data_IF_738139317771
#
_entry.id   IF_738139317771
#
_cell.length_a   1.000
_cell.length_b   1.000
_cell.length_c   1.000
_cell.angle_alpha   90.00
_cell.angle_beta   90.00
_cell.angle_gamma   90.00
#
_symmetry.space_group_name_H-M   'P 1'
#
loop_
_entity.id
_entity.type
_entity.pdbx_description
1 polymer ?
#
# COMPACT_ATOMS: atom_id res chain seq x y z
N UNK A 1 12.70 58.01 36.15
CA UNK A 1 11.83 56.78 35.80
C UNK A 1 11.55 55.89 34.90
N UNK A 2 10.81 56.77 34.00
CA UNK A 2 10.51 56.21 32.31
C UNK A 2 11.09 54.99 31.41
N UNK A 3 12.56 55.33 31.96
CA UNK A 3 13.23 54.66 31.21
C UNK A 3 13.73 52.78 31.50
N UNK A 4 13.59 52.47 33.10
CA UNK A 4 13.11 51.69 33.94
C UNK A 4 11.92 50.59 33.03
N UNK A 5 10.75 51.39 32.93
CA UNK A 5 9.53 50.74 32.77
C UNK A 5 9.02 50.47 31.13
N UNK A 6 9.98 51.07 30.49
CA UNK A 6 9.93 50.76 29.04
C UNK A 6 10.55 49.35 28.87
N UNK A 7 12.03 49.24 29.24
CA UNK A 7 12.59 47.86 29.62
C UNK A 7 12.29 46.80 30.26
N UNK A 8 11.13 46.90 31.14
CA UNK A 8 10.57 45.61 31.61
C UNK A 8 9.50 45.58 31.22
N UNK A 9 8.82 46.10 30.31
CA UNK A 9 7.60 45.76 29.25
C UNK A 9 7.91 44.97 27.84
N UNK A 10 9.00 45.61 27.20
CA UNK A 10 10.24 44.98 26.36
C UNK A 10 10.30 43.64 27.14
N UNK A 11 10.68 43.25 27.98
CA UNK A 11 11.29 41.74 28.60
C UNK A 11 10.10 41.00 28.78
N UNK A 12 8.85 41.65 28.99
CA UNK A 12 7.49 40.70 29.30
C UNK A 12 7.11 40.25 28.00
N UNK A 13 7.52 41.48 27.01
CA UNK A 13 6.66 40.86 25.83
C UNK A 13 7.73 40.19 25.02
N UNK A 14 8.98 40.05 25.40
CA UNK A 14 9.57 38.77 24.42
C UNK A 14 9.15 37.37 25.70
N UNK A 15 9.32 37.60 26.53
CA UNK A 15 8.79 36.53 27.43
C UNK A 15 7.78 35.49 26.99
N UNK A 16 6.71 36.44 26.45
CA UNK A 16 5.14 36.61 26.28
C UNK A 16 5.30 35.48 24.74
N UNK A 17 5.87 36.10 23.65
CA UNK A 17 6.20 35.57 22.48
C UNK A 17 7.27 34.04 22.71
N UNK A 18 8.24 33.93 23.25
CA UNK A 18 8.57 32.60 23.72
C UNK A 18 7.93 31.06 23.95
N UNK A 19 7.03 31.98 25.00
CA UNK A 19 5.72 30.99 25.10
C UNK A 19 4.77 30.42 24.62
N UNK A 20 4.26 31.72 24.01
CA UNK A 20 3.74 31.15 22.27
C UNK A 20 4.04 29.98 21.27
N UNK A 21 5.34 30.17 21.05
CA UNK A 21 6.30 29.57 19.73
C UNK A 21 6.12 28.08 20.51
N UNK A 22 5.44 27.44 21.10
CA UNK A 22 5.79 26.30 21.86
C UNK A 22 4.81 24.72 21.69
N UNK A 23 3.88 25.77 20.72
CA UNK A 23 2.51 24.68 20.31
C UNK A 23 1.91 24.98 18.67
N UNK A 24 3.71 24.50 18.30
CA UNK A 24 2.99 23.65 16.90
C UNK A 24 3.65 22.25 17.23
N UNK A 25 3.42 21.65 18.13
CA UNK A 25 3.21 20.57 17.88
C UNK A 25 2.48 20.10 16.25
N UNK A 26 3.24 19.76 15.39
CA UNK A 26 3.53 19.04 14.57
C UNK A 26 2.90 17.68 15.20
N UNK A 27 2.01 17.29 15.74
CA UNK A 27 1.01 15.65 15.67
C UNK A 27 1.78 15.56 14.55
N UNK A 28 2.91 14.78 14.26
CA UNK A 28 3.51 13.57 13.35
C UNK A 28 2.42 12.54 14.07
N UNK A 29 1.35 12.71 12.81
CA UNK A 29 0.50 11.37 12.77
C UNK A 29 1.90 10.41 12.51
N UNK A 30 1.47 9.32 13.79
CA UNK A 30 2.20 8.42 13.53
C UNK A 30 1.26 7.62 12.34
N UNK A 31 1.62 7.31 11.13
CA UNK A 31 0.73 6.89 10.13
C UNK A 31 0.94 5.01 10.81
N UNK A 32 0.07 4.88 11.14
CA UNK A 32 0.11 3.37 11.23
C UNK A 32 0.72 2.50 10.38
N UNK A 33 1.97 2.30 10.60
CA UNK A 33 3.13 1.54 10.45
C UNK A 33 2.29 0.01 9.61
N UNK A 34 1.06 -0.51 10.00
CA UNK A 34 0.37 -1.45 9.56
C UNK A 34 0.35 -1.43 8.05
N UNK A 35 -0.54 -0.77 7.38
CA UNK A 35 -0.77 -0.04 6.09
C UNK A 35 0.57 -0.01 5.57
N UNK A 36 1.60 -0.16 5.64
CA UNK A 36 2.87 0.32 5.26
C UNK A 36 3.26 -1.33 4.59
N UNK A 37 3.34 -2.02 6.22
CA UNK A 37 4.02 -4.16 5.75
C UNK A 37 3.24 -4.55 4.87
N UNK A 38 1.71 -4.13 4.51
CA UNK A 38 1.18 -5.18 3.53
C UNK A 38 0.90 -4.13 2.24
N UNK A 39 1.31 -2.74 2.26
CA UNK A 39 0.94 -2.43 0.92
C UNK A 39 -0.90 -2.10 0.50
N UNK A 40 -1.00 -2.46 1.67
CA UNK A 40 -2.58 -1.93 1.45
C UNK A 40 -3.06 -0.54 2.09
N UNK A 41 -3.27 0.42 1.30
CA UNK A 41 -3.85 1.89 1.82
C UNK A 41 -5.37 1.72 0.87
N UNK A 42 -5.91 2.69 1.56
CA UNK A 42 -7.04 2.66 1.09
C UNK A 42 -7.06 4.36 0.06
N UNK A 43 -7.34 4.35 -1.47
CA UNK A 43 -7.13 5.12 -1.91
C UNK A 43 -8.34 5.50 -3.45
N UNK A 44 -8.43 6.88 -3.91
CA UNK A 44 -9.51 7.22 -4.43
C UNK A 44 -8.66 6.86 -6.09
N UNK A 45 -7.86 6.18 -6.19
CA UNK A 45 -7.17 6.11 -7.46
C UNK A 45 -7.86 4.79 -8.36
N UNK A 46 -7.55 4.84 -9.47
CA UNK A 46 -8.39 4.18 -10.55
C UNK A 46 -7.80 3.02 -10.63
N UNK A 47 -6.30 2.68 -10.49
CA UNK A 47 -5.18 1.99 -10.65
C UNK A 47 -3.86 1.83 -9.39
N UNK A 48 -3.74 0.65 -9.21
CA UNK A 48 -2.60 0.30 -7.75
C UNK A 48 -1.90 -1.02 -8.80
N UNK A 49 -0.44 -0.64 -8.31
CA UNK A 49 0.50 -1.92 -8.92
C UNK A 49 1.27 -1.83 -7.48
N UNK A 50 1.12 -3.29 -6.94
CA UNK A 50 2.30 -3.36 -6.50
C UNK A 50 3.89 -4.34 -6.85
N UNK A 51 4.66 -4.13 -6.06
CA UNK A 51 6.01 -4.65 -6.67
C UNK A 51 6.56 -5.71 -4.81
N UNK A 52 6.93 -6.81 -5.06
CA UNK A 52 7.73 -7.60 -4.47
C UNK A 52 8.73 -7.60 -4.61
N UNK A 53 9.72 -7.52 -4.07
CA UNK A 53 11.04 -7.77 -4.70
C UNK A 53 12.20 -8.24 -3.32
N UNK A 54 11.52 -9.15 -3.31
CA UNK A 54 12.14 -9.42 -1.36
C UNK A 54 12.90 -11.04 -1.62
N UNK A 55 14.42 -10.53 -1.63
CA UNK A 55 15.44 -11.34 -1.44
C UNK A 55 15.34 -12.51 -0.78
N UNK A 56 14.25 -12.72 0.21
CA UNK A 56 14.60 -13.58 1.41
C UNK A 56 13.18 -15.03 0.85
N UNK A 57 12.41 -14.96 -0.67
CA UNK A 57 11.65 -16.18 -1.15
C UNK A 57 12.57 -16.93 -2.15
N UNK A 58 13.40 -17.50 -1.40
CA UNK A 58 14.10 -18.44 -2.23
C UNK A 58 14.77 -18.16 -3.37
N UNK A 59 16.06 -18.83 -3.55
CA UNK A 59 17.50 -18.35 -5.45
C UNK A 59 16.74 -18.17 -6.23
N UNK A 60 15.13 -18.64 -6.44
CA UNK A 60 14.81 -18.57 -8.22
C UNK A 60 14.05 -17.61 -8.54
N UNK A 61 13.26 -16.78 -7.40
CA UNK A 61 12.02 -15.49 -7.48
C UNK A 61 12.96 -14.83 -7.90
N UNK A 62 13.07 -13.78 -9.33
CA UNK A 62 13.35 -12.33 -9.41
C UNK A 62 12.55 -11.41 -8.83
N UNK A 63 11.16 -11.48 -9.35
CA UNK A 63 10.17 -10.23 -8.87
C UNK A 63 8.74 -10.97 -9.13
N UNK A 64 7.60 -10.51 -8.35
CA UNK A 64 6.59 -10.55 -8.04
C UNK A 64 5.50 -9.59 -8.39
N UNK A 65 4.65 -9.12 -9.48
CA UNK A 65 3.95 -8.05 -9.73
C UNK A 65 2.77 -8.13 -9.48
N UNK A 66 1.89 -7.14 -8.76
CA UNK A 66 0.55 -6.75 -8.87
C UNK A 66 -0.17 -6.13 -9.30
N UNK A 67 -1.39 -6.21 -9.90
CA UNK A 67 -1.74 -5.05 -10.57
C UNK A 67 -3.62 -5.20 -10.39
N UNK A 68 -4.30 -4.11 -9.72
CA UNK A 68 -5.42 -3.91 -9.94
C UNK A 68 -6.37 -2.81 -10.26
N UNK A 69 -6.79 -2.55 -11.17
CA UNK A 69 -7.68 -1.41 -12.07
C UNK A 69 -8.73 -1.38 -12.15
N UNK A 70 -9.54 -0.05 -11.89
CA UNK A 70 -11.05 0.18 -12.11
C UNK A 70 -11.20 0.36 -13.82
N UNK A 71 -12.15 -0.60 -14.29
CA UNK A 71 -12.16 -0.47 -15.93
C UNK A 71 -13.35 0.17 -16.09
N UNK A 72 -14.35 0.30 -15.64
CA UNK A 72 -15.73 1.29 -15.29
C UNK A 72 -16.08 0.99 -14.03
N UNK A 73 -17.45 1.43 -13.89
CA UNK A 73 -18.65 1.36 -12.91
C UNK A 73 -18.90 0.19 -12.46
N UNK A 74 -18.58 -0.69 -11.54
CA UNK A 74 -19.20 -2.21 -11.27
C UNK A 74 -18.01 -3.34 -12.15
N UNK A 75 -16.85 -2.68 -12.98
CA UNK A 75 -15.96 -3.27 -13.27
C UNK A 75 -14.56 -3.25 -13.08
N UNK A 76 -13.91 -4.25 -12.42
CA UNK A 76 -12.28 -4.37 -11.63
C UNK A 76 -11.76 -5.09 -12.96
N UNK A 77 -10.27 -4.70 -13.21
CA UNK A 77 -9.07 -5.54 -13.66
C UNK A 77 -8.40 -5.61 -12.66
N UNK A 78 -7.96 -7.53 -12.42
CA UNK A 78 -7.10 -7.59 -11.60
C UNK A 78 -6.17 -8.80 -12.03
N UNK A 79 -4.90 -8.55 -11.62
CA UNK A 79 -4.00 -10.11 -11.94
C UNK A 79 -2.42 -9.55 -11.43
N UNK A 80 -1.40 -10.67 -11.50
CA UNK A 80 -0.32 -10.33 -11.58
C UNK A 80 0.57 -10.73 -12.82
N UNK A 81 1.98 -10.70 -11.93
CA UNK A 81 3.22 -11.79 -12.54
C UNK A 81 4.00 -11.84 -11.56
N UNK A 82 4.65 -13.27 -12.02
CA UNK A 82 5.83 -13.42 -11.05
C UNK A 82 7.21 -13.98 -12.25
N UNK A 83 8.02 -13.39 -12.14
CA UNK A 83 9.31 -13.37 -13.04
C UNK A 83 10.17 -14.52 -12.05
N UNK A 84 10.76 -15.51 -12.42
CA UNK A 84 11.65 -16.39 -11.73
C UNK A 84 13.36 -15.62 -12.26
N UNK A 85 14.59 -15.60 -11.43
CA UNK A 85 15.79 -15.29 -12.13
C UNK A 85 16.42 -16.26 -13.69
N UNK A 86 16.00 -17.64 -13.55
CA UNK A 86 15.92 -18.22 -15.01
C UNK A 86 14.63 -19.18 -14.99
N UNK A 87 14.91 -20.19 -16.21
CA UNK A 87 13.66 -21.10 -15.99
C UNK A 87 13.33 -21.92 -14.99
N UNK A 88 12.59 -22.05 -14.26
CA UNK A 88 12.39 -22.35 -13.02
C UNK A 88 11.73 -24.18 -13.39
N UNK A 89 11.45 -24.90 -12.81
CA UNK A 89 10.43 -26.17 -13.00
C UNK A 89 9.12 -25.96 -12.85
N UNK A 90 8.97 -25.50 -11.98
CA UNK A 90 7.49 -24.58 -11.64
C UNK A 90 7.58 -23.21 -11.62
N UNK A 91 6.92 -22.40 -11.96
CA UNK A 91 6.51 -21.19 -11.42
C UNK A 91 5.13 -20.62 -11.10
N UNK A 92 4.77 -19.94 -10.14
CA UNK A 92 3.29 -19.86 -9.90
C UNK A 92 3.01 -18.81 -9.32
N UNK A 93 1.40 -18.27 -9.55
CA UNK A 93 1.18 -17.19 -8.54
C UNK A 93 -0.57 -17.31 -8.08
N UNK A 94 -1.03 -16.98 -7.09
CA UNK A 94 -1.79 -16.99 -6.70
C UNK A 94 -2.44 -15.83 -6.52
N UNK A 95 -3.44 -15.37 -7.08
CA UNK A 95 -3.97 -14.71 -6.85
C UNK A 95 -5.38 -13.87 -6.04
N UNK A 96 -5.64 -13.38 -5.13
CA UNK A 96 -6.57 -12.76 -4.37
C UNK A 96 -7.35 -11.38 -4.38
N UNK A 97 -8.41 -11.17 -5.05
CA UNK A 97 -8.85 -10.00 -4.58
C UNK A 97 -9.83 -9.99 -3.64
N UNK A 98 -9.79 -8.77 -2.58
CA UNK A 98 -10.69 -8.69 -2.00
C UNK A 98 -10.97 -7.30 -1.34
N UNK A 99 -12.06 -7.32 -0.61
CA UNK A 99 -12.68 -5.89 -0.29
C UNK A 99 -12.76 -5.74 0.91
N UNK A 100 -13.10 -4.34 1.56
CA UNK A 100 -13.23 -3.78 3.10
C UNK A 100 -14.33 -2.40 2.23
N UNK A 101 -14.69 -1.98 3.15
CA UNK A 101 -15.43 -0.36 3.25
C UNK A 101 -14.74 0.23 3.37
N UNK A 102 -13.99 0.18 5.30
CA UNK A 102 -12.91 1.22 6.06
C UNK A 102 -11.75 0.38 6.26
N UNK A 103 -10.69 1.51 6.59
CA UNK A 103 -9.33 1.17 6.81
C UNK A 103 -8.90 -0.03 7.92
N UNK A 104 -9.93 -0.04 8.88
CA UNK A 104 -9.73 -0.69 9.82
C UNK A 104 -10.76 -2.11 10.10
N UNK A 105 -11.36 -2.20 8.69
CA UNK A 105 -12.27 -3.39 8.64
C UNK A 105 -11.52 -4.31 8.16
N UNK A 106 -11.76 -5.74 8.65
CA UNK A 106 -11.32 -7.32 7.88
C UNK A 106 -11.35 -7.16 6.21
N UNK A 107 -10.42 -7.42 5.32
CA UNK A 107 -10.71 -7.47 3.93
C UNK A 107 -11.48 -8.85 4.11
N UNK A 108 -12.99 -8.96 3.13
CA UNK A 108 -13.33 -10.29 2.78
C UNK A 108 -13.02 -10.27 1.32
N UNK A 109 -12.40 -11.77 1.23
CA UNK A 109 -12.24 -12.39 -0.06
C UNK A 109 -13.65 -11.79 -0.98
N UNK A 110 -12.65 -11.87 -1.89
CA UNK A 110 -14.15 -11.98 -3.40
C UNK A 110 -13.98 -12.95 -4.16
N UNK A 111 -12.55 -13.12 -4.59
CA UNK A 111 -12.41 -14.47 -5.72
C UNK A 111 -10.99 -14.81 -5.29
N UNK A 112 -10.73 -15.77 -5.47
CA UNK A 112 -9.75 -16.31 -5.85
C UNK A 112 -8.93 -17.12 -6.79
N UNK A 113 -7.89 -17.20 -7.40
CA UNK A 113 -7.80 -18.08 -8.39
C UNK A 113 -5.85 -18.08 -8.95
N UNK A 114 -5.26 -19.22 -8.93
CA UNK A 114 -3.78 -19.85 -8.99
C UNK A 114 -3.90 -19.94 -10.77
N UNK A 115 -2.27 -19.88 -10.89
CA UNK A 115 -2.10 -20.21 -11.86
C UNK A 115 -0.64 -20.79 -12.04
N UNK A 116 -0.07 -21.74 -12.87
CA UNK A 116 1.18 -22.32 -12.64
C UNK A 116 1.88 -22.94 -13.93
N UNK A 117 3.10 -22.36 -14.26
CA UNK A 117 3.66 -22.45 -15.61
C UNK A 117 5.05 -23.59 -15.56
N UNK A 118 5.05 -24.93 -16.06
CA UNK A 118 6.27 -25.62 -16.20
C UNK A 118 7.21 -25.01 -17.01
N UNK A 119 8.75 -25.50 -17.02
CA UNK A 119 10.11 -25.28 -17.26
C UNK A 119 9.80 -23.52 -18.26
N UNK A 120 9.46 -22.80 -17.20
CA UNK A 120 9.38 -21.17 -17.57
C UNK A 120 9.96 -20.47 -16.37
N UNK A 121 10.10 -19.41 -17.37
CA UNK A 121 10.73 -17.85 -16.31
C UNK A 121 9.67 -17.35 -16.11
N UNK A 122 9.08 -17.39 -16.48
CA UNK A 122 7.24 -16.17 -16.19
C UNK A 122 6.11 -16.77 -16.11
N UNK A 123 5.35 -16.51 -15.25
CA UNK A 123 3.85 -16.81 -15.25
C UNK A 123 3.04 -15.45 -14.97
N UNK A 124 1.73 -15.31 -15.61
CA UNK A 124 1.08 -14.29 -15.83
C UNK A 124 -0.10 -14.45 -15.68
N UNK A 125 -1.39 -13.98 -15.32
CA UNK A 125 -2.78 -14.31 -14.98
C UNK A 125 -3.49 -13.30 -14.50
N UNK A 126 -4.56 -13.01 -15.07
CA UNK A 126 -5.41 -11.55 -14.86
C UNK A 126 -6.89 -12.08 -15.05
N UNK A 127 -7.85 -11.69 -14.72
CA UNK A 127 -9.45 -11.24 -14.89
C UNK A 127 -10.05 -9.95 -15.02
N UNK A 128 -11.39 -9.75 -15.67
CA UNK A 128 -11.89 -9.11 -15.14
C UNK A 128 -12.84 -9.64 -14.34
N UNK A 129 -13.32 -8.75 -13.24
CA UNK A 129 -14.22 -8.96 -12.21
C UNK A 129 -15.44 -8.08 -12.02
N UNK A 130 -17.05 -8.35 -12.11
CA UNK A 130 -18.06 -7.68 -11.77
C UNK A 130 -18.20 -7.75 -10.57
N UNK A 131 -17.90 -6.26 -9.91
CA UNK A 131 -17.97 -6.14 -8.51
C UNK A 131 -19.05 -5.10 -8.20
N UNK A 132 -19.27 -5.34 -6.44
CA UNK A 132 -20.49 -3.87 -6.24
C UNK A 132 -19.38 -2.49 -5.80
N UNK A 133 -20.52 -1.67 -6.16
CA UNK A 133 -20.14 -0.05 -6.21
C UNK A 133 -19.92 0.25 -4.50
N UNK A 134 -19.17 0.86 -4.09
CA UNK A 134 -19.25 1.04 -2.69
C UNK A 134 -18.48 0.74 -1.57
N UNK A 135 -17.22 -0.18 -2.14
CA UNK A 135 -16.09 -0.99 -1.88
C UNK A 135 -14.92 -0.53 -2.07
N UNK A 136 -13.75 -0.99 -1.28
CA UNK A 136 -12.57 -0.46 -1.89
C UNK A 136 -12.04 -2.28 -1.48
N UNK A 137 -11.12 -2.09 -2.83
CA UNK A 137 -11.07 -3.25 -3.31
C UNK A 137 -9.20 -2.91 -3.70
N UNK A 138 -8.99 -4.45 -2.98
CA UNK A 138 -6.83 -5.33 -3.36
C UNK A 138 -6.53 -6.27 -3.90
N UNK A 139 -6.13 -6.38 -4.57
CA UNK A 139 -5.51 -7.25 -5.05
C UNK A 139 -4.14 -7.61 -4.21
N UNK A 140 -3.98 -9.14 -3.52
CA UNK A 140 -2.93 -9.60 -2.75
C UNK A 140 -2.74 -10.98 -4.00
N UNK A 141 -1.41 -10.94 -4.47
CA UNK A 141 -0.44 -12.11 -4.88
C UNK A 141 0.54 -12.86 -3.85
N UNK A 142 0.36 -14.38 -4.23
CA UNK A 142 1.43 -14.89 -3.63
C UNK A 142 2.38 -15.56 -4.49
N UNK A 143 3.27 -15.17 -5.03
CA UNK A 143 4.90 -15.57 -5.89
C UNK A 143 5.44 -17.14 -5.81
N UNK A 144 5.62 -18.11 -6.64
CA UNK A 144 6.68 -19.13 -5.86
C UNK A 144 7.41 -19.43 -7.17
N UNK A 145 8.52 -19.95 -7.18
CA UNK A 145 9.47 -20.25 -8.07
C UNK A 145 10.46 -21.40 -7.65
N UNK A 146 10.73 -22.48 -8.45
CA UNK A 146 11.43 -23.92 -7.76
C UNK A 146 12.35 -23.93 -8.82
#
# INVERSE_FOLDING_TARGET
MQKRAISTICAISMLICLLLSTSTGMSAEASDNRSMLDGSYLTNETESTGTDIKITRGENLQVGYSKIRKVKAGVIYAGGTTIGQHTCKSIQITVSVERAKWEDEEWEVVEVWHKENTDADLVSTSKKLEVEGGWYYRVVCIHSAD
#
